data_IF_789311259325
#
_entry.id   IF_789311259325
#
_cell.length_a   1.000
_cell.length_b   1.000
_cell.length_c   1.000
_cell.angle_alpha   90.00
_cell.angle_beta   90.00
_cell.angle_gamma   90.00
#
_symmetry.space_group_name_H-M   'P 1'
#
loop_
_entity.id
_entity.type
_entity.pdbx_description
1 polymer ?
#
# COMPACT_ATOMS: atom_id res chain seq x y z
N UNK A 1 77.46 26.74 -9.32
CA UNK A 1 76.06 27.20 -8.69
C UNK A 1 74.69 26.30 -8.80
N UNK A 2 73.77 26.03 -8.44
CA UNK A 2 72.68 24.86 -8.00
C UNK A 2 73.02 23.34 -8.56
N UNK A 3 73.20 22.81 -7.02
CA UNK A 3 73.16 21.04 -7.09
C UNK A 3 71.40 20.84 -6.21
N UNK A 4 70.92 20.13 -6.94
CA UNK A 4 69.37 19.78 -7.30
C UNK A 4 68.97 19.09 -6.06
N UNK A 5 68.34 19.48 -4.77
CA UNK A 5 68.00 19.17 -3.95
C UNK A 5 66.71 17.65 -3.83
N UNK A 6 67.03 16.74 -4.24
CA UNK A 6 65.63 16.09 -4.70
C UNK A 6 64.56 15.84 -2.75
N UNK A 7 63.67 16.47 -2.75
CA UNK A 7 62.77 16.22 -2.13
C UNK A 7 61.46 14.96 -1.91
N UNK A 8 61.51 13.57 -1.30
CA UNK A 8 60.99 12.72 -1.02
C UNK A 8 59.44 12.98 -1.12
N UNK A 9 58.87 12.87 -1.70
CA UNK A 9 57.12 13.31 -1.71
C UNK A 9 56.64 12.02 -1.17
N UNK A 10 55.79 12.52 0.42
CA UNK A 10 55.00 11.75 1.38
C UNK A 10 54.25 11.69 0.83
N UNK A 11 53.10 10.66 0.09
CA UNK A 11 51.97 10.26 -0.26
C UNK A 11 51.35 10.02 1.10
N UNK A 12 50.88 11.32 1.77
CA UNK A 12 49.30 10.63 2.54
C UNK A 12 48.13 9.63 1.98
N UNK A 13 48.14 8.52 2.15
CA UNK A 13 46.89 7.73 2.06
C UNK A 13 46.06 8.46 3.21
N UNK A 14 45.17 8.96 2.77
CA UNK A 14 44.06 9.59 3.35
C UNK A 14 43.30 8.12 3.62
N UNK A 15 43.10 7.30 4.28
CA UNK A 15 42.00 6.28 4.48
C UNK A 15 40.35 6.99 4.58
N UNK A 16 39.66 6.62 3.44
CA UNK A 16 38.59 7.49 4.50
C UNK A 16 38.07 5.87 4.71
N UNK A 17 37.68 5.97 6.04
CA UNK A 17 36.66 4.90 6.44
C UNK A 17 35.54 5.41 6.31
N UNK A 18 34.77 4.69 5.32
CA UNK A 18 33.52 4.86 4.77
C UNK A 18 32.49 4.10 6.27
N UNK A 19 32.04 4.73 6.82
CA UNK A 19 30.88 4.28 7.81
C UNK A 19 30.25 3.33 6.82
N UNK A 20 30.16 2.30 6.56
CA UNK A 20 28.78 1.46 6.51
C UNK A 20 27.88 1.17 7.72
N UNK A 21 26.97 1.98 7.29
CA UNK A 21 25.80 2.01 8.08
C UNK A 21 25.52 0.68 8.39
N UNK A 22 26.09 -0.29 9.60
CA UNK A 22 25.54 -1.45 10.06
C UNK A 22 23.88 -1.15 9.79
N UNK A 23 23.58 -1.69 8.32
CA UNK A 23 22.54 -2.29 7.98
C UNK A 23 21.76 -3.22 8.81
N UNK A 24 20.71 -2.92 9.50
CA UNK A 24 19.76 -3.73 10.86
C UNK A 24 19.36 -4.52 9.56
N UNK A 25 19.12 -5.95 10.18
CA UNK A 25 18.94 -7.22 9.59
C UNK A 25 17.66 -7.26 10.00
N UNK A 26 17.03 -7.11 8.99
CA UNK A 26 15.26 -7.60 9.05
C UNK A 26 14.84 -8.43 8.26
N UNK A 27 15.67 -9.56 8.17
CA UNK A 27 15.19 -10.60 7.88
C UNK A 27 16.09 -11.69 8.79
N UNK A 28 16.07 -13.11 9.15
CA UNK A 28 14.60 -13.36 9.04
C UNK A 28 13.40 -12.70 10.16
N UNK A 29 12.48 -12.76 9.69
CA UNK A 29 10.87 -11.72 10.51
C UNK A 29 11.19 -12.49 11.71
N UNK A 30 10.14 -11.68 12.97
CA UNK A 30 9.64 -12.66 14.12
C UNK A 30 8.73 -13.79 13.93
N UNK A 31 8.10 -14.05 12.72
CA UNK A 31 7.32 -14.84 12.62
C UNK A 31 7.63 -16.15 12.23
N UNK A 32 9.19 -16.30 11.78
CA UNK A 32 10.15 -17.04 11.06
C UNK A 32 10.64 -17.06 9.83
N UNK A 33 11.33 -17.56 9.56
CA UNK A 33 12.28 -18.03 8.15
C UNK A 33 11.10 -18.42 6.93
N UNK A 34 10.21 -18.99 7.13
CA UNK A 34 9.02 -19.35 6.36
C UNK A 34 8.13 -18.68 6.50
N UNK A 35 7.76 -17.61 7.06
CA UNK A 35 6.60 -16.82 7.12
C UNK A 35 6.52 -15.82 5.92
N UNK A 36 5.43 -16.29 4.98
CA UNK A 36 4.81 -15.04 3.99
C UNK A 36 3.54 -14.24 4.34
N UNK A 37 3.37 -14.07 5.29
CA UNK A 37 2.15 -13.15 5.48
C UNK A 37 2.47 -12.08 6.34
N UNK A 38 3.71 -11.81 7.17
CA UNK A 38 4.12 -10.75 7.61
C UNK A 38 2.91 -9.77 9.07
N UNK A 39 2.60 -9.17 8.71
CA UNK A 39 1.70 -8.43 9.82
C UNK A 39 0.08 -8.80 9.65
N UNK A 40 -0.22 -9.63 9.33
CA UNK A 40 -1.57 -10.77 9.22
C UNK A 40 -1.36 -11.65 10.17
N UNK A 41 0.10 -12.49 11.06
CA UNK A 41 -0.38 -12.93 11.75
C UNK A 41 -0.58 -12.58 13.15
N UNK A 42 -0.95 -11.13 13.17
CA UNK A 42 -1.95 -10.40 14.11
C UNK A 42 -2.92 -10.80 14.52
N UNK A 43 -3.66 -11.37 12.97
CA UNK A 43 -5.12 -11.13 13.05
C UNK A 43 -5.60 -12.92 13.47
N UNK A 44 -6.73 -12.76 14.85
CA UNK A 44 -6.87 -13.89 15.01
C UNK A 44 -8.16 -13.89 15.63
N UNK A 45 -8.88 -14.52 16.20
CA UNK A 45 -10.55 -14.59 16.79
C UNK A 45 -10.80 -13.45 17.46
N UNK A 46 -10.09 -13.38 18.39
CA UNK A 46 -10.07 -12.19 19.78
C UNK A 46 -10.56 -10.91 18.59
N UNK A 47 -9.29 -10.50 17.98
CA UNK A 47 -9.32 -9.20 16.75
C UNK A 47 -10.57 -9.35 16.09
N UNK A 48 -11.44 -10.41 16.36
CA UNK A 48 -12.66 -10.46 15.04
C UNK A 48 -13.63 -10.17 15.90
N UNK A 49 -13.78 -10.77 17.48
CA UNK A 49 -14.59 -10.28 18.12
C UNK A 49 -14.75 -8.91 18.97
N UNK A 50 -13.34 -8.31 19.04
CA UNK A 50 -13.52 -7.04 19.38
C UNK A 50 -13.61 -6.41 18.23
N UNK A 51 -13.66 -6.30 17.58
CA UNK A 51 -13.93 -5.42 16.17
C UNK A 51 -15.44 -5.56 15.89
N UNK A 52 -16.03 -6.78 16.04
CA UNK A 52 -17.62 -7.02 16.07
C UNK A 52 -18.31 -5.57 17.09
N UNK A 53 -17.69 -6.05 18.20
CA UNK A 53 -18.09 -4.78 19.50
C UNK A 53 -18.50 -3.36 18.87
N UNK A 54 -17.38 -3.12 17.97
CA UNK A 54 -17.58 -1.77 17.74
C UNK A 54 -19.08 -1.18 16.47
N UNK A 55 -19.77 -2.01 16.27
CA UNK A 55 -20.84 -2.28 15.33
C UNK A 55 -21.88 -1.63 16.67
N UNK A 56 -22.38 -0.31 16.41
CA UNK A 56 -23.41 0.24 17.31
C UNK A 56 -24.45 0.42 16.76
N UNK A 57 -24.81 1.12 15.28
CA UNK A 57 -25.62 1.15 14.71
C UNK A 57 -25.96 0.70 13.49
N UNK A 58 -25.24 -0.14 13.16
CA UNK A 58 -25.27 -0.89 11.66
C UNK A 58 -24.97 -0.12 10.71
N UNK A 59 -24.62 1.27 10.15
CA UNK A 59 -23.63 1.57 9.17
C UNK A 59 -22.77 1.33 8.70
N UNK A 60 -23.22 0.92 7.45
CA UNK A 60 -21.93 0.58 6.40
C UNK A 60 -21.44 1.52 5.30
N UNK A 61 -20.38 1.94 5.14
CA UNK A 61 -20.07 3.17 4.39
C UNK A 61 -18.74 2.08 3.01
N UNK A 62 -19.00 2.09 1.81
CA UNK A 62 -18.26 1.40 0.55
C UNK A 62 -17.06 2.32 0.66
N UNK A 63 -16.28 1.46 0.65
CA UNK A 63 -14.17 2.40 0.70
C UNK A 63 -13.98 1.88 -0.71
N UNK A 64 -14.39 1.35 -1.50
CA UNK A 64 -14.60 1.13 -2.92
C UNK A 64 -14.34 2.32 -3.73
N UNK A 65 -13.69 2.61 -4.39
CA UNK A 65 -14.03 3.75 -5.49
C UNK A 65 -14.66 2.74 -7.10
N UNK A 66 -15.73 3.05 -7.76
CA UNK A 66 -16.05 2.51 -8.77
C UNK A 66 -15.19 2.42 -10.17
N UNK A 67 -14.95 1.08 -10.98
CA UNK A 67 -13.68 0.86 -11.77
C UNK A 67 -14.82 0.92 -13.15
N UNK A 68 -14.40 2.50 -13.76
CA UNK A 68 -14.82 1.82 -15.08
C UNK A 68 -13.36 2.38 -16.44
N UNK A 69 -13.69 2.28 -17.66
CA UNK A 69 -12.57 2.22 -18.85
C UNK A 69 -11.95 3.47 -18.79
N UNK A 70 -12.80 4.75 -18.32
CA UNK A 70 -12.08 6.11 -18.12
C UNK A 70 -11.44 6.56 -16.81
N UNK A 71 -11.33 5.30 -15.56
CA UNK A 71 -10.87 5.18 -14.35
C UNK A 71 -9.59 5.90 -14.40
N UNK A 72 -8.66 7.36 -14.10
CA UNK A 72 -7.50 7.66 -14.36
C UNK A 72 -6.64 6.40 -13.78
N UNK A 73 -5.58 6.16 -14.26
CA UNK A 73 -4.36 4.48 -13.98
C UNK A 73 -3.39 5.56 -13.81
N UNK A 74 -2.38 4.95 -13.36
CA UNK A 74 -1.44 5.07 -12.82
C UNK A 74 -0.06 4.76 -13.76
N UNK A 75 0.73 5.83 -14.92
CA UNK A 75 1.37 5.24 -15.76
C UNK A 75 1.03 4.46 -16.56
N UNK A 76 1.13 3.24 -16.44
CA UNK A 76 0.94 2.25 -17.88
C UNK A 76 0.08 1.62 -17.51
N UNK A 77 -0.42 1.43 -16.58
CA UNK A 77 -1.65 0.95 -15.94
C UNK A 77 -3.01 1.18 -16.76
N UNK A 78 -4.17 0.50 -17.25
CA UNK A 78 -5.68 0.52 -17.77
C UNK A 78 -6.37 -0.50 -17.07
N UNK A 79 -7.90 -0.14 -17.03
CA UNK A 79 -8.28 -0.93 -16.81
C UNK A 79 -10.07 -1.05 -18.00
N UNK A 80 -9.88 -2.13 -18.63
CA UNK A 80 -10.88 -2.59 -19.79
C UNK A 80 -11.90 -3.43 -19.35
N UNK A 81 -13.66 -3.14 -19.49
CA UNK A 81 -14.58 -4.54 -19.19
C UNK A 81 -15.23 -4.26 -20.30
N UNK A 82 -15.40 -4.80 -20.49
CA UNK A 82 -16.60 -5.84 -21.86
C UNK A 82 -17.75 -6.03 -21.26
N UNK A 83 -18.85 -5.83 -21.20
CA UNK A 83 -20.02 -6.97 -21.45
C UNK A 83 -20.31 -7.72 -22.47
N UNK A 84 -20.64 -8.50 -22.52
CA UNK A 84 -20.83 -9.77 -23.51
C UNK A 84 -22.20 -10.50 -23.24
N UNK A 85 -22.67 -10.62 -24.35
CA UNK A 85 -24.24 -12.08 -24.54
C UNK A 85 -24.15 -12.66 -25.13
N UNK A 86 -23.26 -13.89 -25.18
CA UNK A 86 -23.24 -14.74 -26.25
C UNK A 86 -24.87 -15.19 -26.71
N UNK A 87 -25.16 -14.68 -27.70
CA UNK A 87 -26.48 -15.58 -28.40
C UNK A 87 -27.58 -14.52 -28.00
N UNK A 88 -27.64 -13.74 -26.40
CA UNK A 88 -28.29 -12.74 -26.44
C UNK A 88 -28.54 -11.25 -26.98
N UNK A 89 -26.98 -10.67 -27.48
CA UNK A 89 -27.10 -9.69 -27.71
C UNK A 89 -28.24 -8.70 -28.26
N UNK A 90 -28.24 -7.67 -27.82
CA UNK A 90 -29.70 -6.90 -29.01
C UNK A 90 -31.19 -7.32 -28.44
N UNK A 91 -30.78 -8.05 -26.57
CA UNK A 91 -32.50 -8.19 -26.48
C UNK A 91 -32.83 -8.96 -26.80
N UNK A 92 -31.97 -10.34 -27.59
CA UNK A 92 -32.36 -11.44 -27.79
C UNK A 92 -31.98 -12.82 -26.60
N UNK A 93 -33.06 -13.62 -26.49
CA UNK A 93 -33.61 -14.51 -26.05
C UNK A 93 -33.10 -15.96 -26.06
N UNK A 94 -32.84 -16.64 -25.07
CA UNK A 94 -32.57 -18.40 -25.63
C UNK A 94 -33.36 -20.03 -24.51
N UNK A 95 -33.77 -20.33 -25.04
CA UNK A 95 -34.62 -21.41 -24.37
C UNK A 95 -35.80 -20.89 -24.20
N UNK A 96 -36.78 -22.12 -23.53
CA UNK A 96 -38.30 -21.71 -23.09
C UNK A 96 -38.49 -20.72 -21.67
N UNK A 97 -37.35 -20.65 -21.53
CA UNK A 97 -37.79 -19.84 -20.22
C UNK A 97 -37.06 -18.08 -20.48
N UNK A 98 -36.54 -18.52 -21.73
CA UNK A 98 -36.28 -16.68 -22.08
C UNK A 98 -34.88 -16.39 -21.23
N UNK A 99 -34.02 -17.35 -20.40
CA UNK A 99 -33.21 -16.88 -19.77
C UNK A 99 -32.30 -15.85 -19.91
N UNK A 100 -31.42 -14.86 -19.25
CA UNK A 100 -30.71 -13.93 -19.70
C UNK A 100 -29.94 -13.87 -19.04
N UNK A 101 -28.68 -13.69 -19.35
CA UNK A 101 -27.19 -12.81 -18.67
C UNK A 101 -26.67 -12.25 -19.15
N UNK A 102 -25.63 -11.69 -18.58
CA UNK A 102 -24.72 -10.42 -18.21
C UNK A 102 -22.83 -11.28 -18.05
N UNK A 103 -22.10 -11.12 -19.33
CA UNK A 103 -20.59 -11.69 -18.83
C UNK A 103 -19.81 -10.40 -19.05
N UNK A 104 -18.82 -10.61 -18.56
CA UNK A 104 -17.31 -9.41 -18.52
C UNK A 104 -16.38 -10.34 -18.69
N UNK A 105 -15.79 -10.30 -19.47
CA UNK A 105 -14.39 -10.21 -19.74
C UNK A 105 -13.57 -8.80 -19.62
N UNK A 106 -12.57 -8.62 -18.30
CA UNK A 106 -12.12 -7.75 -18.06
C UNK A 106 -9.82 -7.99 -18.63
N UNK A 107 -9.72 -7.14 -18.55
CA UNK A 107 -8.47 -6.89 -19.06
C UNK A 107 -7.92 -5.28 -18.63
N UNK A 108 -7.04 -5.86 -17.29
CA UNK A 108 -7.06 -4.77 -16.27
C UNK A 108 -5.37 -5.01 -15.60
N UNK A 109 -5.10 -3.90 -14.85
CA UNK A 109 -3.45 -4.27 -14.36
C UNK A 109 -4.72 -4.35 -12.55
N UNK A 110 -4.25 -4.90 -11.94
CA UNK A 110 -5.12 -5.21 -10.43
C UNK A 110 -4.59 -4.26 -9.43
N UNK A 111 -4.02 -3.03 -9.92
CA UNK A 111 -3.41 -2.00 -9.00
C UNK A 111 -4.04 -0.93 -9.46
N UNK A 112 -5.21 -0.99 -10.16
CA UNK A 112 -5.87 0.20 -10.63
C UNK A 112 -7.17 0.12 -9.67
N UNK A 113 -8.01 1.26 -9.40
CA UNK A 113 -8.73 1.07 -8.50
C UNK A 113 -8.60 1.48 -6.71
N UNK A 114 -9.35 1.08 -6.21
CA UNK A 114 -9.19 0.15 -4.77
C UNK A 114 -8.80 -1.24 -4.33
N UNK A 115 -7.94 -1.25 -4.11
CA UNK A 115 -6.61 -2.22 -3.99
C UNK A 115 -5.83 -2.30 -2.78
N UNK A 116 -5.39 -3.73 -2.62
CA UNK A 116 -4.46 -4.46 -1.71
C UNK A 116 -3.42 -4.67 -2.23
N UNK A 117 -2.23 -4.14 -1.80
CA UNK A 117 -0.68 -4.51 -2.00
C UNK A 117 -0.05 -5.73 -1.11
N UNK A 118 0.31 -6.98 -1.79
CA UNK A 118 0.37 -8.25 -1.06
C UNK A 118 1.85 -7.91 -0.84
N UNK A 119 2.60 -8.43 0.33
CA UNK A 119 4.16 -8.24 0.69
C UNK A 119 5.10 -8.56 -0.37
N UNK A 120 4.79 -9.12 -1.38
CA UNK A 120 4.80 -9.22 -2.86
C UNK A 120 5.36 -8.44 -3.78
N UNK A 121 4.87 -7.26 -3.66
CA UNK A 121 4.22 -6.19 -4.60
C UNK A 121 5.54 -5.02 -4.81
N UNK A 122 6.39 -5.09 -3.38
CA UNK A 122 7.55 -4.02 -3.48
C UNK A 122 8.74 -5.07 -2.49
N UNK A 123 9.82 -4.54 -2.97
CA UNK A 123 10.82 -5.21 -2.44
C UNK A 123 11.88 -4.06 -2.81
N UNK A 124 13.43 -3.95 -1.93
CA UNK A 124 14.55 -3.40 -2.17
C UNK A 124 15.52 -4.39 -2.39
N UNK A 125 16.26 -3.88 -3.96
CA UNK A 125 17.55 -4.67 -4.58
C UNK A 125 16.57 -6.01 -4.80
N UNK A 126 15.79 -6.17 -4.65
CA UNK A 126 14.78 -7.16 -5.33
C UNK A 126 14.92 -8.12 -4.74
N UNK A 127 15.20 -7.69 -3.21
CA UNK A 127 14.70 -8.57 -1.80
C UNK A 127 13.53 -7.87 -1.73
N UNK A 128 12.63 -9.16 -0.95
CA UNK A 128 11.01 -8.97 -0.53
C UNK A 128 11.17 -9.65 0.85
N UNK A 129 10.40 -9.14 1.37
CA UNK A 129 9.60 -9.84 2.88
C UNK A 129 10.27 -11.38 3.36
N UNK A 130 10.92 -11.00 4.07
CA UNK A 130 11.34 -12.48 4.96
C UNK A 130 13.05 -12.36 3.98
N UNK A 131 13.80 -11.76 3.52
CA UNK A 131 14.33 -11.72 2.49
C UNK A 131 14.48 -12.93 1.29
N UNK A 132 13.34 -13.25 0.79
CA UNK A 132 13.21 -13.64 -0.60
C UNK A 132 13.36 -12.92 -1.54
N UNK A 133 14.18 -13.35 -2.54
CA UNK A 133 14.88 -13.16 -3.70
C UNK A 133 14.22 -12.89 -4.80
N UNK A 134 13.71 -12.31 -5.55
CA UNK A 134 12.90 -12.23 -7.01
C UNK A 134 13.82 -13.31 -7.70
N UNK A 135 14.28 -14.09 -7.95
CA UNK A 135 14.98 -14.66 -8.73
C UNK A 135 14.86 -16.02 -8.44
N UNK A 136 14.00 -16.35 -7.02
CA UNK A 136 13.93 -17.77 -6.87
C UNK A 136 12.44 -17.81 -6.84
N UNK A 137 11.31 -16.76 -6.92
CA UNK A 137 10.26 -16.70 -6.42
C UNK A 137 9.34 -15.87 -7.74
N UNK A 138 9.81 -15.20 -8.35
CA UNK A 138 8.97 -13.78 -9.39
C UNK A 138 9.14 -14.57 -10.76
N UNK A 139 8.07 -14.61 -11.20
CA UNK A 139 8.02 -15.27 -12.30
C UNK A 139 6.96 -14.77 -13.62
N UNK A 140 6.18 -15.03 -14.45
CA UNK A 140 6.15 -14.38 -15.87
C UNK A 140 4.50 -14.11 -15.33
N UNK A 141 4.15 -15.38 -14.75
CA UNK A 141 2.69 -16.54 -14.24
C UNK A 141 2.32 -15.81 -12.97
N UNK A 142 2.89 -15.19 -12.67
CA UNK A 142 2.88 -14.87 -11.11
C UNK A 142 4.25 -14.45 -9.64
N UNK A 143 3.86 -14.93 -8.99
CA UNK A 143 4.55 -15.13 -7.16
C UNK A 143 4.50 -16.01 -7.20
N UNK A 144 5.16 -17.56 -6.99
CA UNK A 144 5.44 -18.38 -6.15
C UNK A 144 5.40 -18.39 -4.40
N UNK A 145 6.11 -17.59 -3.77
CA UNK A 145 5.53 -16.58 -2.89
C UNK A 145 5.20 -15.39 -2.28
N UNK A 146 4.68 -15.04 -0.99
CA UNK A 146 3.96 -13.61 -0.86
C UNK A 146 2.98 -13.37 -1.77
N UNK A 147 2.13 -14.87 -2.45
CA UNK A 147 1.10 -13.73 -3.05
C UNK A 147 -0.04 -13.59 -2.23
N UNK A 148 -1.23 -13.10 -3.09
CA UNK A 148 -1.98 -12.64 -2.56
C UNK A 148 -2.96 -13.74 -1.84
N UNK A 149 -3.12 -15.08 -2.20
CA UNK A 149 -3.64 -15.68 -1.94
C UNK A 149 -3.56 -16.86 -0.58
N UNK A 150 -2.31 -15.90 -0.03
CA UNK A 150 -1.75 -16.54 1.45
C UNK A 150 -1.96 -15.30 2.10
N UNK A 151 -2.55 -14.40 1.86
CA UNK A 151 -3.63 -13.51 3.02
C UNK A 151 -4.50 -13.95 3.59
N UNK A 152 -5.08 -13.76 5.07
CA UNK A 152 -6.08 -14.34 5.15
C UNK A 152 -7.01 -13.13 5.23
N UNK A 153 -8.46 -13.54 5.66
CA UNK A 153 -9.51 -12.41 5.55
C UNK A 153 -9.36 -11.64 7.03
N UNK A 154 -9.45 -10.12 6.56
CA UNK A 154 -9.07 -9.20 7.25
C UNK A 154 -10.17 -8.40 8.03
N UNK A 155 -10.42 -9.44 9.17
CA UNK A 155 -12.02 -8.88 9.75
C UNK A 155 -10.86 -8.21 11.49
N UNK A 156 -10.82 -7.03 11.52
CA UNK A 156 -10.06 -6.27 12.83
C UNK A 156 -10.54 -4.65 13.31
N UNK A 157 -10.23 -3.95 13.91
CA UNK A 157 -10.60 -2.50 14.38
C UNK A 157 -10.04 -1.82 12.90
N UNK A 158 -10.75 -1.07 12.28
CA UNK A 158 -10.15 0.26 11.16
C UNK A 158 -9.99 1.01 12.03
N UNK A 159 -9.09 2.69 11.91
CA UNK A 159 -8.83 3.59 12.33
C UNK A 159 -8.43 4.45 11.51
N UNK A 160 -9.37 5.42 11.08
CA UNK A 160 -8.91 6.71 9.86
C UNK A 160 -8.88 7.85 10.09
N UNK A 161 -7.73 8.21 10.24
CA UNK A 161 -7.28 9.55 10.25
C UNK A 161 -7.41 10.65 9.57
N UNK A 162 -8.47 11.36 10.14
CA UNK A 162 -8.25 12.58 9.42
C UNK A 162 -7.32 13.79 9.13
N UNK A 163 -6.71 13.47 7.85
CA UNK A 163 -5.48 14.44 7.48
C UNK A 163 -5.78 15.98 6.91
N UNK A 164 -7.18 15.83 6.83
CA UNK A 164 -8.11 17.19 6.34
C UNK A 164 -8.00 18.37 7.20
N UNK A 165 -8.26 17.83 8.15
CA UNK A 165 -8.43 18.38 9.72
C UNK A 165 -7.06 18.85 10.56
N UNK A 166 -5.99 18.03 9.80
CA UNK A 166 -4.82 18.29 10.87
C UNK A 166 -3.67 19.63 9.77
N UNK A 167 -3.97 19.49 8.64
CA UNK A 167 -3.37 20.52 7.73
C UNK A 167 -4.38 21.70 7.27
N UNK A 168 -5.76 21.64 7.68
CA UNK A 168 -7.04 22.84 7.91
C UNK A 168 -7.24 22.61 6.44
N UNK A 169 -7.01 21.86 5.48
CA UNK A 169 -7.49 21.94 4.08
C UNK A 169 -8.12 20.87 3.50
N UNK A 170 -9.34 21.50 2.73
CA UNK A 170 -10.70 19.93 2.18
C UNK A 170 -9.77 19.06 1.52
N UNK A 171 -8.35 19.20 0.42
CA UNK A 171 -7.41 18.30 0.02
C UNK A 171 -6.16 18.51 0.43
N UNK A 172 -5.18 17.37 1.00
CA UNK A 172 -4.35 18.11 1.79
C UNK A 172 -3.23 18.24 0.67
N UNK A 173 -2.60 19.26 0.39
CA UNK A 173 -1.28 19.13 -0.43
C UNK A 173 -0.52 18.56 -0.97
N UNK A 174 -0.05 18.71 -2.45
CA UNK A 174 0.58 17.33 -2.85
C UNK A 174 2.04 17.39 -2.33
N UNK A 175 2.67 16.17 -2.38
CA UNK A 175 3.95 16.15 -2.05
C UNK A 175 4.23 16.02 -0.38
N UNK A 176 2.93 16.39 0.64
CA UNK A 176 3.18 16.54 1.69
C UNK A 176 3.39 15.14 2.51
N UNK A 177 4.54 15.07 3.57
CA UNK A 177 4.80 14.21 3.92
C UNK A 177 4.14 13.87 5.35
N UNK A 178 3.51 12.90 5.73
CA UNK A 178 2.89 12.77 7.39
C UNK A 178 3.92 12.22 8.28
N UNK A 179 4.45 12.97 9.22
CA UNK A 179 5.20 13.28 10.11
C UNK A 179 4.40 12.07 11.60
N UNK A 180 5.18 11.93 12.21
CA UNK A 180 4.66 10.56 13.35
C UNK A 180 3.85 12.19 14.44
N UNK A 181 4.54 13.13 14.30
CA UNK A 181 3.70 14.23 15.01
C UNK A 181 2.43 14.37 14.10
N UNK A 182 2.27 14.83 13.37
CA UNK A 182 1.02 14.94 12.38
C UNK A 182 -0.08 13.61 12.82
N UNK A 183 0.21 12.47 12.68
CA UNK A 183 -0.49 11.51 13.26
C UNK A 183 -0.99 11.07 14.28
N UNK A 184 -0.09 11.60 15.51
CA UNK A 184 -0.61 11.59 16.96
C UNK A 184 -1.53 13.19 16.64
N UNK A 185 -1.16 14.24 16.21
CA UNK A 185 -2.32 14.93 16.03
C UNK A 185 -3.37 14.58 15.68
N UNK A 186 -3.70 13.86 14.73
CA UNK A 186 -4.59 13.40 14.21
C UNK A 186 -5.61 12.45 15.67
N UNK A 187 -4.97 12.07 16.28
CA UNK A 187 -5.31 10.76 16.69
C UNK A 187 -6.43 11.86 18.16
N UNK A 188 -5.40 12.91 19.05
CA UNK A 188 -5.07 13.60 19.29
C UNK A 188 -6.78 14.59 19.30
N UNK A 189 -6.85 15.21 18.26
CA UNK A 189 -7.86 15.65 17.40
C UNK A 189 -9.53 14.70 17.60
N UNK A 190 -9.39 13.26 17.16
CA UNK A 190 -10.40 12.48 16.77
C UNK A 190 -10.48 12.00 18.44
N UNK A 191 -9.90 11.78 19.83
CA UNK A 191 -9.92 11.33 20.83
C UNK A 191 -9.68 9.89 20.75
N UNK A 192 -8.88 9.21 19.79
CA UNK A 192 -8.87 7.66 19.54
C UNK A 192 -7.32 7.48 19.65
N UNK A 193 -6.81 5.87 19.93
CA UNK A 193 -5.83 5.75 19.57
C UNK A 193 -5.47 4.51 18.60
N UNK A 194 -3.96 4.44 18.21
CA UNK A 194 -4.05 3.17 17.34
C UNK A 194 -3.54 2.39 18.75
N UNK A 195 -4.30 0.48 18.40
CA UNK A 195 -4.04 -0.37 19.02
C UNK A 195 -3.04 -1.70 17.86
N UNK A 196 -2.55 -2.39 18.84
CA UNK A 196 -1.55 -3.65 17.88
C UNK A 196 -2.47 -4.41 17.09
N UNK A 197 -2.65 -4.65 16.00
CA UNK A 197 -3.55 -5.24 15.03
C UNK A 197 -4.71 -3.88 14.38
N UNK A 198 -4.62 -3.13 14.38
CA UNK A 198 -5.28 -2.28 13.76
C UNK A 198 -5.04 -2.40 12.23
N UNK A 199 -5.86 -2.11 11.45
CA UNK A 199 -5.55 -1.19 10.16
C UNK A 199 -5.93 0.49 9.98
N UNK A 200 -4.43 1.33 9.73
CA UNK A 200 -4.80 2.47 9.79
C UNK A 200 -4.99 3.08 8.29
N UNK A 201 -6.12 3.63 8.05
CA UNK A 201 -6.41 4.54 6.91
C UNK A 201 -6.31 5.94 6.75
N UNK A 202 -5.37 6.50 5.98
CA UNK A 202 -5.36 8.23 5.92
C UNK A 202 -6.31 8.83 5.33
N UNK A 203 -7.19 9.44 5.07
CA UNK A 203 -8.32 10.42 4.66
C UNK A 203 -7.91 11.99 4.35
N UNK A 204 -7.21 11.99 2.96
CA UNK A 204 -6.65 13.11 2.77
C UNK A 204 -7.56 13.92 1.89
N UNK A 205 -8.54 13.65 1.58
CA UNK A 205 -9.65 14.33 0.43
C UNK A 205 -8.83 14.38 -0.69
N UNK A 206 -7.51 13.51 -1.27
CA UNK A 206 -7.51 13.43 -2.66
C UNK A 206 -8.40 12.53 -3.63
N UNK A 207 -9.16 11.96 -3.23
CA UNK A 207 -9.91 11.37 -4.08
C UNK A 207 -11.27 12.42 -4.97
N UNK A 208 -11.11 13.28 -3.64
CA UNK A 208 -12.05 14.37 -4.75
C UNK A 208 -11.78 14.72 -5.82
N UNK A 209 -10.17 14.92 -6.41
CA UNK A 209 -9.89 15.08 -7.51
C UNK A 209 -10.35 14.19 -8.68
N UNK A 210 -10.59 12.90 -8.11
CA UNK A 210 -10.84 11.88 -9.37
C UNK A 210 -12.33 12.20 -10.20
N UNK A 211 -11.77 12.50 -11.48
CA UNK A 211 -12.94 12.72 -12.42
C UNK A 211 -13.33 14.53 -12.51
N UNK A 212 -12.60 15.03 -11.67
CA UNK A 212 -12.36 16.44 -11.62
C UNK A 212 -11.16 17.14 -11.94
N UNK A 213 -10.24 16.70 -11.68
CA UNK A 213 -8.57 17.36 -11.97
C UNK A 213 -7.60 15.97 -12.02
N UNK A 214 -7.88 14.97 -13.05
CA UNK A 214 -7.40 13.48 -12.82
C UNK A 214 -5.46 13.60 -13.28
N UNK A 215 -5.08 15.19 -13.58
CA UNK A 215 -3.65 15.05 -14.16
C UNK A 215 -3.23 15.42 -12.06
N UNK A 216 -3.98 16.37 -11.76
CA UNK A 216 -3.10 16.28 -10.11
C UNK A 216 -3.59 14.85 -9.44
N UNK A 217 -4.51 14.18 -9.69
CA UNK A 217 -4.74 13.29 -8.83
C UNK A 217 -3.84 12.18 -9.70
N UNK A 218 -3.21 12.02 -10.73
CA UNK A 218 -1.86 11.13 -11.37
C UNK A 218 -0.68 11.48 -10.37
N UNK A 219 -0.75 13.06 -10.01
CA UNK A 219 0.83 13.72 -9.70
C UNK A 219 1.47 13.17 -8.66
N UNK A 220 1.80 13.92 -7.57
CA UNK A 220 2.19 13.09 -6.20
C UNK A 220 1.84 13.62 -4.97
N UNK A 221 0.98 12.46 -4.98
CA UNK A 221 -0.48 12.60 -3.69
C UNK A 221 1.25 12.84 -2.37
N UNK A 222 0.18 13.21 -1.03
CA UNK A 222 0.57 13.40 -0.16
C UNK A 222 0.43 12.16 0.82
N UNK A 223 1.73 11.50 1.58
CA UNK A 223 1.58 10.39 2.11
C UNK A 223 2.23 10.47 3.03
N UNK A 224 2.88 9.08 3.85
CA UNK A 224 3.41 8.62 5.02
C UNK A 224 4.83 8.92 4.77
N UNK A 225 5.64 9.50 5.69
CA UNK A 225 6.99 9.73 5.62
C UNK A 225 7.55 8.27 6.11
N UNK A 226 9.05 8.49 5.99
CA UNK A 226 10.06 7.07 6.56
C UNK A 226 9.47 6.71 8.05
N UNK A 227 10.04 7.68 8.57
CA UNK A 227 9.93 8.11 10.27
C UNK A 227 8.38 7.60 10.89
N UNK A 228 7.11 8.02 9.87
CA UNK A 228 5.66 7.77 10.55
C UNK A 228 5.48 6.12 9.77
N UNK A 229 5.82 5.62 8.99
CA UNK A 229 5.58 4.20 8.56
C UNK A 229 7.07 2.96 9.40
N UNK A 230 7.59 3.55 9.75
CA UNK A 230 8.51 2.65 11.32
C UNK A 230 7.95 2.56 12.38
N UNK A 231 7.09 4.13 12.56
CA UNK A 231 6.42 4.49 14.12
C UNK A 231 5.31 3.58 14.12
N UNK A 232 4.63 3.03 12.44
CA UNK A 232 3.51 2.56 12.43
C UNK A 232 3.57 0.71 12.94
N UNK A 233 5.00 0.73 12.10
CA UNK A 233 5.13 -0.85 12.12
C UNK A 233 5.71 -1.14 13.44
N UNK A 234 6.27 -0.71 14.61
CA UNK A 234 6.92 -0.89 15.88
C UNK A 234 5.40 -0.89 16.88
N UNK A 235 4.03 0.09 16.06
CA UNK A 235 3.18 0.03 17.00
C UNK A 235 1.97 -1.56 16.52
N UNK A 236 3.04 -2.47 15.88
CA UNK A 236 2.22 -3.60 15.48
C UNK A 236 0.79 -3.20 14.53
N UNK A 237 0.93 -2.13 13.51
CA UNK A 237 -0.62 -2.44 13.18
C UNK A 237 -0.20 -3.63 11.55
N UNK A 238 -1.91 -4.08 11.03
CA UNK A 238 -1.81 -5.10 10.21
C UNK A 238 -1.20 -4.46 9.16
N UNK A 239 -2.09 -3.50 8.84
CA UNK A 239 -2.06 -2.72 7.26
C UNK A 239 -2.06 -1.20 7.38
N UNK A 240 -1.75 -0.28 6.66
CA UNK A 240 -2.03 1.18 6.09
C UNK A 240 -2.46 1.24 4.41
N UNK A 241 -3.66 2.20 4.91
CA UNK A 241 -3.70 2.80 3.41
C UNK A 241 -4.18 4.25 3.47
N UNK A 242 -4.21 4.73 2.45
CA UNK A 242 -4.78 6.23 1.94
C UNK A 242 -5.82 5.98 0.99
N UNK A 243 -6.93 7.42 0.81
CA UNK A 243 -7.47 7.77 -0.05
C UNK A 243 -6.88 8.26 -1.78
N UNK A 244 -5.50 7.85 -1.78
CA UNK A 244 -4.70 8.41 -3.04
C UNK A 244 -4.45 7.59 -3.83
#
# INVERSE_FOLDING_TARGET
>A
MLNRLVLPFALLFTLNAAHAAETEKWYPSKYGAKDEIGALNLLNAESVLNAAKLIKTGKTYPLAVPIDKNLPAFRHRSFHLTNIQPGEAGGTTMGPNKFTFNDELVVGWTGVGTQLNGIGHIGIDNVYYNGNRAADFVTVEGVQKLGIEKVPPIVTRGVVLDMTAVYGSAIVPEKTEFSVADIQKALDLQGITIEKGDVVLFNTGWLELLGKDNEKFLAVEPGIGMAAAKWLADKQIVAFGGDT
#
